data_IF_311543446517
#
_entry.id   IF_311543446517
#
_cell.length_a   1.000
_cell.length_b   1.000
_cell.length_c   1.000
_cell.angle_alpha   90.00
_cell.angle_beta   90.00
_cell.angle_gamma   90.00
#
_symmetry.space_group_name_H-M   'P 1'
#
loop_
_entity.id
_entity.type
_entity.pdbx_description
1 polymer ?
#
# COMPACT_ATOMS: atom_id res chain seq x y z
N UNK A 1 -49.82 -69.55 -10.79
CA UNK A 1 -48.45 -69.08 -10.32
C UNK A 1 -48.62 -67.87 -11.28
N UNK A 2 -48.30 -66.52 -9.66
CA UNK A 2 -48.52 -65.32 -10.24
C UNK A 2 -46.99 -65.20 -10.02
N UNK A 3 -46.56 -63.91 -11.64
CA UNK A 3 -44.88 -63.59 -11.78
C UNK A 3 -45.71 -62.62 -11.55
N UNK A 4 -45.05 -61.70 -10.07
CA UNK A 4 -44.32 -60.78 -9.99
C UNK A 4 -43.46 -60.35 -10.88
N UNK A 5 -43.72 -59.26 -11.48
CA UNK A 5 -43.28 -58.12 -11.93
C UNK A 5 -42.29 -56.75 -11.00
N UNK A 6 -41.20 -57.11 -10.71
CA UNK A 6 -40.50 -56.24 -10.07
C UNK A 6 -39.91 -54.79 -10.94
N UNK A 7 -40.66 -53.62 -10.69
CA UNK A 7 -39.89 -52.73 -11.69
C UNK A 7 -38.82 -51.89 -10.65
N UNK A 8 -37.62 -52.05 -10.86
CA UNK A 8 -36.96 -51.25 -10.16
C UNK A 8 -37.01 -50.27 -10.92
N UNK A 9 -37.19 -48.65 -10.37
CA UNK A 9 -36.83 -47.30 -11.01
C UNK A 9 -35.79 -46.78 -10.36
N UNK A 10 -34.81 -46.95 -11.14
CA UNK A 10 -33.56 -46.11 -10.94
C UNK A 10 -33.82 -44.60 -11.18
N UNK A 11 -33.70 -43.73 -9.98
CA UNK A 11 -34.08 -42.54 -10.14
C UNK A 11 -32.47 -41.90 -10.14
N UNK A 12 -32.06 -41.58 -11.10
CA UNK A 12 -30.39 -40.63 -11.09
C UNK A 12 -30.73 -39.48 -11.02
N UNK A 13 -30.14 -39.03 -9.93
CA UNK A 13 -29.87 -37.29 -9.30
C UNK A 13 -28.62 -37.23 -9.96
N UNK A 14 -28.91 -36.10 -10.69
CA UNK A 14 -28.42 -35.20 -11.24
C UNK A 14 -27.88 -34.01 -10.45
N UNK A 15 -26.50 -34.50 -9.82
CA UNK A 15 -26.07 -33.25 -9.08
C UNK A 15 -25.45 -32.48 -9.95
N UNK A 16 -25.49 -31.27 -9.74
CA UNK A 16 -25.23 -29.95 -10.58
C UNK A 16 -24.28 -29.51 -9.28
N UNK A 17 -22.91 -30.12 -9.96
CA UNK A 17 -21.84 -29.29 -9.02
C UNK A 17 -21.55 -28.00 -9.29
N UNK A 18 -21.68 -26.86 -8.56
CA UNK A 18 -22.07 -25.59 -8.36
C UNK A 18 -20.25 -25.36 -7.97
N UNK A 19 -19.35 -25.58 -9.19
CA UNK A 19 -18.26 -25.54 -8.96
C UNK A 19 -18.04 -23.63 -8.88
N UNK A 20 -18.23 -23.13 -7.45
CA UNK A 20 -17.84 -21.85 -7.22
C UNK A 20 -16.17 -21.37 -6.62
N UNK A 21 -15.53 -21.20 -8.47
CA UNK A 21 -14.23 -20.94 -8.18
C UNK A 21 -14.33 -19.39 -7.08
N UNK A 22 -12.72 -19.78 -6.15
CA UNK A 22 -12.74 -18.70 -5.06
C UNK A 22 -12.38 -17.72 -6.19
N UNK A 23 -12.67 -16.86 -5.81
CA UNK A 23 -12.27 -15.45 -6.76
C UNK A 23 -11.23 -15.04 -5.71
N UNK A 24 -9.81 -14.95 -6.30
CA UNK A 24 -8.84 -14.90 -5.30
C UNK A 24 -8.88 -13.39 -5.72
N UNK A 25 -9.76 -12.46 -4.18
CA UNK A 25 -9.27 -11.26 -4.22
C UNK A 25 -7.73 -11.10 -4.42
N UNK A 26 -7.46 -9.95 -5.45
CA UNK A 26 -6.18 -9.78 -5.51
C UNK A 26 -5.59 -9.42 -4.17
N UNK A 27 -5.02 -9.45 -3.19
CA UNK A 27 -4.87 -8.65 -2.06
C UNK A 27 -3.73 -7.14 -2.64
N UNK A 28 -4.50 -6.45 -2.66
CA UNK A 28 -4.10 -5.33 -2.96
C UNK A 28 -2.48 -4.87 -1.79
N UNK A 29 -1.72 -5.42 -1.90
CA UNK A 29 -0.42 -5.49 -1.16
C UNK A 29 -0.28 -3.99 -0.23
N UNK A 30 -0.47 -3.88 0.47
CA UNK A 30 0.19 -2.50 1.21
C UNK A 30 1.72 -2.75 1.33
N UNK A 31 2.26 -1.67 0.96
CA UNK A 31 4.18 -1.79 1.16
C UNK A 31 4.17 -0.74 2.00
N UNK A 32 4.89 -1.13 3.41
CA UNK A 32 5.42 -0.22 4.41
C UNK A 32 6.63 -0.06 4.49
N UNK A 33 7.49 1.26 4.78
CA UNK A 33 8.97 0.99 5.01
C UNK A 33 8.95 2.21 5.52
N UNK A 34 10.38 2.11 6.18
CA UNK A 34 10.80 3.42 6.83
C UNK A 34 11.84 4.24 6.13
N UNK A 35 11.92 5.76 5.98
CA UNK A 35 13.09 6.52 5.82
C UNK A 35 13.96 6.71 6.77
N UNK A 36 15.09 6.62 6.58
CA UNK A 36 16.43 7.06 7.51
C UNK A 36 16.74 8.32 6.97
N UNK A 37 17.94 9.08 7.98
CA UNK A 37 18.29 10.23 7.68
C UNK A 37 19.66 10.21 7.28
N UNK A 38 20.11 10.58 6.32
CA UNK A 38 21.50 10.57 5.27
C UNK A 38 22.61 11.04 6.10
N UNK A 39 23.44 10.25 5.69
CA UNK A 39 24.42 11.02 6.25
C UNK A 39 24.77 12.50 6.83
N UNK A 40 24.52 12.96 5.81
CA UNK A 40 24.98 14.22 5.08
C UNK A 40 23.84 15.31 5.53
N UNK A 41 22.81 14.91 6.33
CA UNK A 41 21.68 15.21 7.10
C UNK A 41 21.50 15.34 8.61
N UNK A 42 22.94 14.36 9.00
CA UNK A 42 21.79 13.83 10.52
C UNK A 42 22.74 14.93 11.13
N UNK A 43 23.87 15.65 11.31
CA UNK A 43 24.08 16.72 11.73
C UNK A 43 22.88 18.04 12.07
N UNK A 44 21.82 17.99 10.80
CA UNK A 44 20.55 18.79 10.88
C UNK A 44 19.46 18.48 11.25
N UNK A 45 19.75 17.32 11.25
CA UNK A 45 18.27 16.25 11.44
C UNK A 45 18.38 14.98 12.09
N UNK A 46 18.94 15.22 13.50
CA UNK A 46 19.73 14.14 14.30
C UNK A 46 18.62 13.29 14.72
N UNK A 47 17.40 13.44 14.90
CA UNK A 47 16.14 12.46 15.53
C UNK A 47 15.18 12.55 14.37
N UNK A 48 15.34 12.82 13.14
CA UNK A 48 14.20 12.67 12.13
C UNK A 48 14.22 11.38 11.72
N UNK A 49 12.93 11.01 11.79
CA UNK A 49 12.75 9.95 10.83
C UNK A 49 10.92 9.72 10.31
N UNK A 50 10.62 8.89 9.20
CA UNK A 50 9.52 8.76 8.84
C UNK A 50 9.36 7.20 8.62
N UNK A 51 8.05 7.44 8.37
CA UNK A 51 7.28 5.86 7.50
C UNK A 51 6.31 6.07 7.01
N UNK A 52 6.56 5.42 5.36
CA UNK A 52 6.04 5.84 3.64
C UNK A 52 5.22 3.71 4.50
N UNK A 53 3.75 4.39 3.91
CA UNK A 53 2.75 3.64 3.64
C UNK A 53 2.30 3.59 2.18
N UNK A 54 2.46 2.40 1.23
CA UNK A 54 1.62 2.37 -0.03
C UNK A 54 0.88 2.06 -0.20
N UNK A 55 -0.31 1.72 -0.75
CA UNK A 55 -1.48 1.01 -0.78
C UNK A 55 -2.23 1.32 -1.96
N UNK A 56 -2.43 0.11 -2.66
CA UNK A 56 -3.57 0.25 -3.73
C UNK A 56 -5.23 0.85 -2.80
N UNK A 57 -5.60 1.75 -4.26
CA UNK A 57 -6.83 2.62 -4.37
C UNK A 57 -7.68 2.61 -5.26
N UNK A 58 -8.07 1.59 -6.22
CA UNK A 58 -8.90 1.30 -7.25
C UNK A 58 -7.69 1.39 -8.52
N UNK A 59 -7.66 2.42 -9.28
CA UNK A 59 -6.56 2.39 -10.45
C UNK A 59 -5.46 3.25 -10.13
N UNK A 60 -5.37 3.55 -8.53
CA UNK A 60 -4.16 4.70 -8.13
C UNK A 60 -3.52 3.92 -7.31
N UNK A 61 -2.55 4.23 -6.66
CA UNK A 61 -2.06 4.57 -5.67
C UNK A 61 -1.90 5.45 -4.21
N UNK A 62 -2.29 5.33 -3.15
CA UNK A 62 -2.09 6.52 -1.93
C UNK A 62 -0.88 5.94 -1.12
N UNK A 63 -0.31 7.66 -1.32
CA UNK A 63 1.08 7.10 -0.22
C UNK A 63 0.64 7.85 1.00
N UNK A 64 0.60 7.25 2.10
CA UNK A 64 0.60 7.61 3.37
C UNK A 64 2.20 8.30 3.72
N UNK A 65 2.70 9.77 4.38
CA UNK A 65 4.09 9.75 4.96
C UNK A 65 3.46 10.23 5.92
N UNK A 66 4.08 9.82 7.36
CA UNK A 66 4.42 9.97 8.38
C UNK A 66 5.71 10.25 9.18
N UNK A 67 6.02 11.37 9.67
CA UNK A 67 7.10 12.07 9.70
C UNK A 67 7.70 12.14 11.19
N UNK A 68 8.62 12.32 11.93
CA UNK A 68 8.99 12.93 13.34
C UNK A 68 10.11 13.17 13.55
N UNK A 69 10.17 13.89 14.90
CA UNK A 69 11.59 14.78 14.72
C UNK A 69 12.00 15.76 13.85
N UNK A 70 11.31 16.33 12.90
CA UNK A 70 11.64 17.40 12.07
C UNK A 70 11.52 18.66 13.12
N UNK A 71 12.16 19.74 12.63
CA UNK A 71 12.07 20.85 13.27
C UNK A 71 11.23 22.13 13.09
N UNK A 72 10.92 22.67 13.76
CA UNK A 72 9.08 23.34 13.63
C UNK A 72 9.51 24.72 12.89
N UNK A 73 8.54 24.99 12.04
CA UNK A 73 7.89 25.78 11.19
C UNK A 73 9.34 25.83 9.79
N UNK A 74 9.38 24.65 9.63
CA UNK A 74 10.29 24.61 8.24
C UNK A 74 9.68 23.79 7.02
N UNK A 75 9.63 24.30 5.68
CA UNK A 75 9.36 23.84 4.80
C UNK A 75 10.15 22.30 3.86
N UNK A 76 9.95 21.34 3.95
CA UNK A 76 10.43 20.13 3.15
C UNK A 76 9.99 19.74 2.02
N UNK A 77 10.66 19.48 0.94
CA UNK A 77 10.14 19.04 -0.13
C UNK A 77 10.24 17.38 -0.76
N UNK A 78 9.49 16.52 -0.85
CA UNK A 78 9.01 15.01 -0.90
C UNK A 78 9.78 14.92 -2.34
N UNK A 79 10.73 13.97 -2.85
CA UNK A 79 10.76 13.25 -3.89
C UNK A 79 10.83 11.91 -3.26
N UNK A 80 10.43 11.13 -4.93
CA UNK A 80 10.60 9.56 -4.99
C UNK A 80 12.08 9.90 -5.88
N UNK A 81 12.95 8.64 -5.40
CA UNK A 81 14.20 8.47 -6.35
C UNK A 81 14.04 6.84 -6.59
N UNK A 82 15.00 6.61 -7.72
CA UNK A 82 14.67 5.40 -8.92
C UNK A 82 15.31 4.45 -7.82
N UNK A 83 16.37 4.90 -6.89
CA UNK A 83 17.20 4.04 -6.10
C UNK A 83 17.79 4.44 -5.15
N UNK A 84 18.51 4.24 -3.90
CA UNK A 84 18.32 4.43 -2.44
C UNK A 84 19.70 5.14 -2.53
N UNK A 85 20.48 4.96 -3.22
CA UNK A 85 22.28 5.39 -3.17
C UNK A 85 22.39 6.04 -4.44
N UNK A 86 23.31 7.36 -4.42
CA UNK A 86 23.78 7.91 -5.03
C UNK A 86 24.79 7.02 -5.80
N UNK A 87 24.90 7.46 -7.51
CA UNK A 87 23.83 8.57 -8.23
C UNK A 87 22.14 7.93 -7.92
N UNK A 88 21.34 8.77 -7.41
CA UNK A 88 20.14 8.32 -7.17
C UNK A 88 18.79 7.75 -9.03
N UNK A 89 19.58 8.43 -9.79
CA UNK A 89 18.37 8.38 -10.67
C UNK A 89 17.83 9.01 -11.04
N UNK A 90 16.61 8.60 -11.66
CA UNK A 90 15.84 9.74 -11.91
C UNK A 90 15.25 10.24 -10.47
N UNK A 91 14.65 11.05 -10.54
CA UNK A 91 14.09 12.10 -9.15
C UNK A 91 13.12 12.60 -9.07
N UNK A 92 11.24 12.52 -9.03
CA UNK A 92 10.67 13.22 -9.29
C UNK A 92 10.22 13.76 -7.94
N UNK A 93 9.65 14.82 -8.52
CA UNK A 93 8.43 15.76 -7.01
C UNK A 93 7.36 15.08 -6.76
N UNK A 94 7.10 14.60 -5.37
CA UNK A 94 5.75 14.04 -5.28
C UNK A 94 5.03 14.86 -4.38
N UNK A 95 6.00 16.55 -3.19
CA UNK A 95 4.73 17.09 -2.98
C UNK A 95 5.74 17.94 -2.11
N UNK A 96 4.84 19.08 -0.98
CA UNK A 96 5.68 19.65 0.14
C UNK A 96 4.97 18.86 1.79
N UNK A 97 5.68 19.01 2.30
CA UNK A 97 5.88 18.89 4.04
C UNK A 97 6.31 20.31 4.64
N UNK A 98 5.15 20.71 5.29
CA UNK A 98 5.56 22.05 6.31
C UNK A 98 4.74 21.74 7.84
N UNK A 99 6.21 22.37 8.47
CA UNK A 99 6.34 21.61 9.59
C UNK A 99 5.31 22.84 10.30
N UNK A 100 4.57 22.68 11.58
CA UNK A 100 4.04 23.74 12.84
C UNK A 100 4.68 24.22 13.99
N UNK A 101 4.39 25.32 14.26
CA UNK A 101 5.05 25.89 15.31
C UNK A 101 5.45 24.77 16.83
N UNK A 102 4.35 23.57 16.84
CA UNK A 102 4.67 22.61 17.93
C UNK A 102 5.71 21.31 17.56
N UNK A 103 6.61 21.62 16.79
CA UNK A 103 7.38 21.04 16.03
C UNK A 103 6.78 19.82 15.39
N UNK A 104 7.41 18.08 15.61
CA UNK A 104 6.72 17.54 15.01
C UNK A 104 5.38 16.93 14.62
N UNK A 105 4.59 17.66 13.98
CA UNK A 105 3.20 17.54 13.69
C UNK A 105 3.35 16.70 12.62
N UNK A 106 2.66 15.10 13.16
CA UNK A 106 2.13 14.81 12.15
C UNK A 106 0.77 15.38 11.27
N UNK A 107 1.45 15.52 10.03
CA UNK A 107 0.67 16.03 9.26
C UNK A 107 0.81 15.02 8.13
N UNK A 108 -0.44 14.37 8.10
CA UNK A 108 -0.84 12.88 7.05
C UNK A 108 -1.18 13.85 5.77
N UNK A 109 0.21 13.58 5.13
CA UNK A 109 0.25 14.32 3.44
C UNK A 109 -0.37 13.54 2.81
N UNK A 110 -1.89 13.01 2.34
CA UNK A 110 -2.01 12.02 1.64
C UNK A 110 -1.60 12.70 -0.04
N UNK A 111 -0.69 11.87 -0.31
CA UNK A 111 -0.05 12.30 -2.10
C UNK A 111 -0.62 11.18 -3.21
N UNK A 112 -1.77 11.30 -3.23
CA UNK A 112 -2.58 10.78 -4.84
C UNK A 112 -1.03 10.61 -5.43
N UNK A 113 -0.56 9.20 -5.59
CA UNK A 113 0.20 8.87 -6.99
C UNK A 113 -0.71 8.36 -7.66
N UNK A 114 -1.49 8.80 -8.85
CA UNK A 114 -1.90 8.14 -10.07
C UNK A 114 -0.58 7.60 -11.32
N UNK A 115 -0.62 5.97 -11.30
CA UNK A 115 -0.23 5.15 -11.99
C UNK A 115 -0.79 5.98 -13.51
N UNK A 116 0.12 6.13 -14.30
CA UNK A 116 -0.34 6.09 -15.88
C UNK A 116 0.10 4.49 -16.79
#
# INVERSE_FOLDING_TARGET
MKKQLVYLAFTAAVGLLSSTSPILASDSETHEFNMVVSAGAKACLPNASATVRVRPAGSVEIMDVSVQGLPANTDFNFFVLQVPKSPFGVAWYQGDLSTDKTGPGTRRGDVLIRAR
#
